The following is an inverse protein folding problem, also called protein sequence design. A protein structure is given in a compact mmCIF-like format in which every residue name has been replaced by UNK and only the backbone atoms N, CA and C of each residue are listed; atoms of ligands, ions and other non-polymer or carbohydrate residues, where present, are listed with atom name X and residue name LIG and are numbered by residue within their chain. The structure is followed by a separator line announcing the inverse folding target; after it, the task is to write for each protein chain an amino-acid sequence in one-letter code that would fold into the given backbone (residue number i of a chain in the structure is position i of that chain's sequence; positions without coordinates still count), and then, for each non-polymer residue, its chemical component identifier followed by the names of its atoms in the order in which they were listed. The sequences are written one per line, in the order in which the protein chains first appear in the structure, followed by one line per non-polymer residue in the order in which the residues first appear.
data_IF_882848195808
#
_entry.id   IF_882848195808
#
_cell.length_a   1.000
_cell.length_b   1.000
_cell.length_c   1.000
_cell.angle_alpha   90.00
_cell.angle_beta   90.00
_cell.angle_gamma   90.00
#
_symmetry.space_group_name_H-M   'P 1'
#
loop_
_entity.id
_entity.type
_entity.pdbx_description
1 polymer ?
#
# COMPACT_ATOMS: atom_id res chain seq x y z
N UNK A 1 -72.20 15.54 -35.51
CA UNK A 1 -71.21 15.82 -35.32
C UNK A 1 -71.17 16.40 -33.87
N UNK A 2 -70.31 16.38 -33.12
CA UNK A 2 -70.09 17.04 -31.16
C UNK A 2 -70.56 15.63 -30.61
N UNK A 3 -70.07 15.35 -30.12
CA UNK A 3 -70.07 14.16 -28.08
C UNK A 3 -70.09 15.64 -27.45
N UNK A 4 -70.90 15.12 -26.35
CA UNK A 4 -70.85 15.93 -24.98
C UNK A 4 -70.15 14.75 -24.10
N UNK A 5 -68.98 15.61 -23.41
CA UNK A 5 -68.93 15.78 -21.46
C UNK A 5 -69.18 14.63 -20.83
N UNK A 6 -67.47 14.24 -20.47
CA UNK A 6 -67.26 14.25 -18.92
C UNK A 6 -67.34 13.06 -18.42
N UNK A 7 -65.95 12.44 -17.96
CA UNK A 7 -65.96 11.96 -16.70
C UNK A 7 -64.20 11.83 -15.93
N UNK A 8 -64.20 12.12 -14.83
CA UNK A 8 -62.88 11.79 -14.38
C UNK A 8 -62.11 11.13 -14.12
N UNK A 9 -60.61 10.86 -14.00
CA UNK A 9 -59.66 10.15 -13.78
C UNK A 9 -58.42 11.31 -13.04
N UNK A 10 -58.41 11.50 -11.90
CA UNK A 10 -57.18 11.60 -11.37
C UNK A 10 -56.69 10.84 -11.37
N UNK A 11 -55.63 10.51 -11.93
CA UNK A 11 -54.05 9.31 -12.06
C UNK A 11 -52.91 10.69 -11.52
N UNK A 12 -53.23 10.66 -9.93
CA UNK A 12 -52.06 10.45 -8.96
C UNK A 12 -50.84 9.55 -9.56
N UNK A 13 -49.81 10.02 -10.26
CA UNK A 13 -48.74 8.93 -10.72
C UNK A 13 -48.36 9.24 -9.17
N UNK A 14 -48.28 7.90 -7.91
CA UNK A 14 -48.01 7.96 -7.36
C UNK A 14 -46.22 7.87 -7.46
N UNK A 15 -45.17 9.19 -7.86
CA UNK A 15 -43.94 8.86 -8.13
C UNK A 15 -43.43 8.21 -6.71
N UNK A 16 -43.41 6.78 -6.46
CA UNK A 16 -42.57 6.41 -5.41
C UNK A 16 -41.41 6.67 -5.71
N UNK A 17 -40.46 7.53 -5.43
CA UNK A 17 -39.06 7.98 -5.08
C UNK A 17 -38.42 6.93 -4.26
N UNK A 18 -37.68 5.78 -4.90
CA UNK A 18 -36.72 5.03 -4.03
C UNK A 18 -36.08 5.72 -3.34
N UNK A 19 -35.81 6.01 -2.05
CA UNK A 19 -34.95 7.04 -1.60
C UNK A 19 -33.85 6.45 -1.35
N UNK A 20 -33.07 6.45 -2.19
CA UNK A 20 -31.36 5.69 -2.11
C UNK A 20 -30.58 5.93 -0.97
N UNK A 21 -30.00 4.97 -0.83
CA UNK A 21 -29.63 5.35 0.33
C UNK A 21 -27.96 6.12 0.47
N UNK A 22 -27.72 7.18 0.87
CA UNK A 22 -26.36 8.00 0.39
C UNK A 22 -25.34 7.40 1.39
N UNK A 23 -24.19 7.17 1.42
CA UNK A 23 -23.17 7.11 2.23
C UNK A 23 -22.12 8.57 1.96
N UNK A 24 -21.87 9.11 3.49
CA UNK A 24 -21.14 10.47 3.56
C UNK A 24 -20.17 10.32 4.37
N UNK A 25 -18.83 10.55 3.96
CA UNK A 25 -18.08 10.57 3.81
C UNK A 25 -17.56 12.45 4.48
N UNK A 26 -16.46 12.29 5.89
CA UNK A 26 -15.85 13.76 5.37
C UNK A 26 -14.79 14.25 4.29
N UNK A 27 -14.62 15.10 3.62
CA UNK A 27 -14.13 15.17 2.72
C UNK A 27 -12.43 15.83 3.45
N UNK A 28 -11.53 14.58 2.73
CA UNK A 28 -10.29 14.69 2.88
C UNK A 28 -9.23 15.45 2.17
N UNK A 29 -9.50 15.51 0.76
CA UNK A 29 -8.67 16.10 -0.46
C UNK A 29 -9.23 15.96 -1.84
N UNK A 30 -8.96 16.56 -2.49
CA UNK A 30 -9.26 16.23 -3.76
C UNK A 30 -8.24 15.49 -5.03
N UNK A 31 -7.21 14.90 -4.27
CA UNK A 31 -6.25 14.25 -5.35
C UNK A 31 -5.84 12.86 -4.65
N UNK A 32 -5.90 11.90 -4.89
CA UNK A 32 -5.50 10.33 -4.96
C UNK A 32 -3.75 10.48 -5.40
N UNK A 33 -3.35 9.98 -4.73
CA UNK A 33 -1.78 9.16 -4.79
C UNK A 33 -1.47 8.36 -6.20
N UNK A 34 -2.72 8.28 -6.80
CA UNK A 34 -2.60 7.57 -8.20
C UNK A 34 -2.47 9.00 -9.26
N UNK A 35 -2.99 10.05 -9.29
CA UNK A 35 -2.92 10.98 -9.67
C UNK A 35 -1.16 12.04 -9.53
N UNK A 36 -0.57 11.79 -8.64
CA UNK A 36 0.28 12.28 -8.13
C UNK A 36 1.29 11.03 -8.73
N UNK A 37 1.12 9.77 -8.90
CA UNK A 37 2.26 8.39 -9.19
C UNK A 37 2.25 9.22 -11.12
N UNK A 38 1.43 9.27 -11.38
CA UNK A 38 1.11 9.63 -12.97
C UNK A 38 1.58 10.72 -13.79
N UNK A 39 1.91 11.84 -12.20
CA UNK A 39 2.68 12.64 -13.10
C UNK A 39 3.96 13.08 -13.62
N UNK A 40 4.70 13.79 -13.98
CA UNK A 40 5.89 13.70 -14.49
C UNK A 40 6.96 13.98 -13.42
N UNK A 41 6.83 14.61 -12.79
CA UNK A 41 7.50 15.32 -11.20
C UNK A 41 7.48 14.74 -10.05
N UNK A 42 6.92 13.26 -10.76
CA UNK A 42 6.99 12.16 -9.06
C UNK A 42 8.22 11.93 -9.22
N UNK A 43 8.67 11.39 -7.60
CA UNK A 43 7.89 11.78 -6.90
C UNK A 43 7.92 12.93 -5.84
N UNK A 44 8.75 14.06 -5.93
CA UNK A 44 8.75 15.07 -5.66
C UNK A 44 7.53 16.18 -5.75
N UNK A 45 6.32 16.19 -6.27
CA UNK A 45 5.07 16.76 -6.32
C UNK A 45 4.55 16.61 -4.83
N UNK A 46 5.01 15.08 -4.31
CA UNK A 46 4.32 14.65 -3.48
C UNK A 46 5.00 15.18 -1.66
N UNK A 47 6.03 15.78 -2.30
CA UNK A 47 7.06 16.25 -1.14
C UNK A 47 6.22 17.45 0.26
N UNK A 48 5.49 18.07 -0.43
CA UNK A 48 5.11 19.38 0.05
C UNK A 48 3.89 18.87 0.76
N UNK A 49 3.17 18.08 0.25
CA UNK A 49 2.09 17.55 1.05
C UNK A 49 1.86 16.72 1.93
N UNK A 50 2.97 16.24 1.87
CA UNK A 50 3.63 14.77 3.06
C UNK A 50 3.93 15.24 4.08
N UNK A 51 5.32 15.66 3.82
CA UNK A 51 5.90 16.50 5.03
C UNK A 51 5.55 18.02 5.34
N UNK A 52 4.86 18.76 4.61
CA UNK A 52 4.60 20.29 4.87
C UNK A 52 6.02 20.63 5.57
N UNK A 53 5.49 21.16 6.96
CA UNK A 53 6.62 22.16 7.31
C UNK A 53 7.84 20.84 8.02
N UNK A 54 7.65 19.68 8.06
CA UNK A 54 8.74 18.78 7.94
C UNK A 54 9.56 18.41 6.87
N UNK A 55 8.54 18.93 5.60
CA UNK A 55 9.96 18.77 4.95
C UNK A 55 11.46 18.44 4.29
N UNK A 56 11.82 17.59 4.14
CA UNK A 56 13.65 17.79 3.97
C UNK A 56 14.13 18.93 3.62
N UNK A 57 15.30 19.22 3.37
CA UNK A 57 15.66 20.43 3.17
C UNK A 57 16.12 20.26 1.58
N UNK A 58 15.77 21.36 1.00
CA UNK A 58 15.88 21.25 -0.21
C UNK A 58 17.38 21.22 -0.82
N UNK A 59 18.38 21.49 0.27
CA UNK A 59 19.84 21.03 -0.24
C UNK A 59 20.06 19.61 -0.17
N UNK A 60 19.07 19.13 0.16
CA UNK A 60 19.35 17.39 0.32
C UNK A 60 19.18 16.96 -1.07
N UNK A 61 20.20 15.57 -1.40
CA UNK A 61 19.95 14.81 -2.48
C UNK A 61 18.38 14.68 -3.18
N UNK A 62 18.36 14.83 -4.55
CA UNK A 62 16.76 14.34 -5.02
C UNK A 62 16.37 12.97 -5.22
N UNK A 63 17.66 11.73 -5.09
CA UNK A 63 16.91 10.69 -4.77
C UNK A 63 16.91 10.10 -3.68
N UNK A 64 17.66 10.68 -2.45
CA UNK A 64 17.27 10.67 -0.99
C UNK A 64 15.77 11.09 -0.64
N UNK A 65 14.98 12.72 -1.18
CA UNK A 65 14.50 13.28 -0.92
C UNK A 65 13.08 12.01 -2.14
N UNK A 66 13.26 11.93 -2.54
CA UNK A 66 12.32 10.50 -3.45
C UNK A 66 12.18 9.70 -2.78
N UNK A 67 13.34 9.07 -2.34
CA UNK A 67 13.41 7.03 -1.59
C UNK A 67 12.67 8.50 0.15
N UNK A 68 12.57 9.55 0.28
CA UNK A 68 11.85 9.53 1.28
C UNK A 68 10.09 9.41 1.32
N UNK A 69 9.93 10.28 0.37
CA UNK A 69 8.65 9.98 -0.24
C UNK A 69 7.81 8.40 -0.38
N UNK A 70 8.47 7.92 -1.37
CA UNK A 70 8.06 6.11 -1.13
C UNK A 70 7.56 6.06 -0.34
N UNK A 71 8.61 6.12 1.00
CA UNK A 71 8.92 5.40 2.43
C UNK A 71 8.29 5.68 2.78
N UNK A 72 7.18 6.95 3.14
CA UNK A 72 6.31 7.55 3.53
C UNK A 72 5.22 6.95 3.77
N UNK A 73 4.67 7.02 1.98
CA UNK A 73 3.81 6.21 0.82
C UNK A 73 3.64 4.88 1.32
N UNK A 74 4.75 3.94 1.37
CA UNK A 74 4.60 2.97 1.85
C UNK A 74 4.52 2.34 3.06
N UNK A 75 5.06 3.02 4.16
CA UNK A 75 4.51 2.96 5.62
C UNK A 75 3.21 3.45 5.77
N UNK A 76 2.72 4.12 5.61
CA UNK A 76 1.31 4.82 5.42
C UNK A 76 0.38 3.73 5.05
N UNK A 77 0.45 3.20 4.07
CA UNK A 77 -0.09 1.90 3.46
C UNK A 77 -0.56 0.40 3.93
N UNK A 78 1.16 0.64 4.81
CA UNK A 78 1.17 -0.44 6.01
C UNK A 78 0.21 -0.48 7.12
N UNK A 79 0.72 0.75 7.47
CA UNK A 79 0.09 1.77 8.51
C UNK A 79 -2.21 1.22 8.87
N UNK A 80 -2.26 1.77 7.96
CA UNK A 80 -4.09 1.60 7.24
C UNK A 80 -3.83 -0.02 7.58
N UNK A 81 -3.71 -0.66 6.53
CA UNK A 81 -3.61 -2.11 6.52
C UNK A 81 -3.41 -2.51 8.10
N UNK A 82 -2.54 -2.69 8.85
CA UNK A 82 -2.38 -3.12 9.94
C UNK A 82 -3.76 -3.07 10.93
N UNK A 83 -4.12 -1.56 10.46
CA UNK A 83 -5.25 -1.23 11.41
C UNK A 83 -6.03 -1.64 10.80
N UNK A 84 -6.78 -1.93 9.85
CA UNK A 84 -8.19 -2.79 9.34
C UNK A 84 -7.64 -3.91 9.76
N UNK A 85 -6.53 -4.94 9.71
CA UNK A 85 -6.31 -6.29 9.95
C UNK A 85 -6.62 -6.40 11.17
N UNK A 86 -6.01 -5.43 12.04
CA UNK A 86 -6.51 -5.71 13.80
C UNK A 86 -7.82 -5.92 13.77
N UNK A 87 -8.44 -4.88 12.69
CA UNK A 87 -10.09 -5.06 13.35
C UNK A 87 -10.72 -6.34 12.83
N UNK A 88 -10.01 -7.44 12.06
CA UNK A 88 -10.60 -8.29 11.20
C UNK A 88 -10.72 -8.06 9.90
N UNK A 89 -10.59 -7.15 9.54
CA UNK A 89 -11.10 -6.77 7.78
C UNK A 89 -9.77 -6.64 7.04
N UNK A 90 -10.56 -7.24 5.55
CA UNK A 90 -9.00 -6.95 4.49
C UNK A 90 -9.81 -6.49 3.41
N UNK A 91 -8.65 -5.74 3.18
CA UNK A 91 -9.77 -3.99 2.29
C UNK A 91 -9.24 -4.59 0.88
N UNK A 92 -8.64 -5.53 0.16
CA UNK A 92 -8.85 -6.44 -0.88
C UNK A 92 -8.86 -5.15 -2.26
N UNK A 93 -8.69 -3.97 -2.38
CA UNK A 93 -8.40 -3.01 -3.25
C UNK A 93 -7.58 -1.98 -2.89
N UNK A 94 -6.30 -2.12 -1.84
CA UNK A 94 -5.47 -1.49 -1.89
C UNK A 94 -4.83 -1.07 -3.27
N UNK A 95 -4.66 0.13 -3.51
CA UNK A 95 -4.17 0.69 -4.87
C UNK A 95 -3.65 2.12 -4.72
N UNK A 96 -3.28 2.85 -5.18
CA UNK A 96 -2.82 4.43 -5.63
C UNK A 96 -4.42 4.99 -5.88
N UNK A 97 -4.89 4.55 -6.45
CA UNK A 97 -6.43 5.09 -6.61
C UNK A 97 -7.32 5.17 -5.01
N UNK A 98 -7.56 4.43 -4.61
CA UNK A 98 -7.74 3.91 -3.23
C UNK A 98 -6.91 4.85 -2.26
N UNK A 99 -5.92 5.75 -2.49
CA UNK A 99 -5.38 6.68 -1.34
C UNK A 99 -5.29 8.03 -1.25
N UNK A 100 -5.97 8.68 -0.74
CA UNK A 100 -6.32 9.90 -0.75
C UNK A 100 -5.27 10.33 0.16
N UNK A 101 -4.57 12.03 -0.42
CA UNK A 101 -3.95 12.59 -0.44
C UNK A 101 -4.65 13.59 0.82
N UNK A 102 -4.53 14.02 2.15
CA UNK A 102 -5.31 14.46 2.90
C UNK A 102 -4.80 16.11 3.45
N UNK A 103 -5.32 16.85 2.59
CA UNK A 103 -5.31 18.62 2.69
C UNK A 103 -5.19 19.36 4.53
N UNK A 104 -5.96 18.05 4.92
CA UNK A 104 -5.69 18.97 6.51
C UNK A 104 -4.42 19.00 7.43
N UNK A 105 -4.06 19.92 8.24
CA UNK A 105 -3.30 20.48 8.76
C UNK A 105 -3.24 19.15 10.13
N UNK A 106 -3.99 18.05 10.40
CA UNK A 106 -3.75 16.98 11.56
C UNK A 106 -4.60 15.75 10.57
N UNK A 107 -3.86 15.06 11.36
CA UNK A 107 -4.27 13.32 11.46
C UNK A 107 -3.26 12.74 10.31
N UNK A 108 -3.71 11.94 9.77
CA UNK A 108 -2.77 11.36 8.96
C UNK A 108 -3.26 12.07 7.22
N UNK A 109 -1.91 11.90 6.52
CA UNK A 109 -1.72 12.43 5.63
C UNK A 109 -1.72 11.61 4.18
N UNK A 110 -1.96 10.55 4.55
CA UNK A 110 -2.61 9.72 3.64
C UNK A 110 -3.90 8.24 4.57
N UNK A 111 -4.39 8.77 3.42
CA UNK A 111 -5.81 7.76 3.83
C UNK A 111 -6.19 6.55 2.77
N UNK A 112 -6.73 5.67 3.00
CA UNK A 112 -6.91 4.40 2.40
C UNK A 112 -8.51 4.60 2.17
N UNK A 113 -8.77 4.89 1.18
CA UNK A 113 -10.61 4.66 0.96
C UNK A 113 -10.58 3.95 0.23
N UNK A 114 -12.50 3.73 -0.36
CA UNK A 114 -12.88 2.69 -0.74
C UNK A 114 -13.45 1.24 -0.22
N UNK A 115 -14.08 1.02 0.53
CA UNK A 115 -14.54 0.01 1.24
C UNK A 115 -15.02 -0.81 0.76
N UNK A 116 -15.08 -0.94 -1.08
CA UNK A 116 -16.33 -1.55 -1.40
C UNK A 116 -16.50 -2.73 -2.21
N UNK A 117 -14.98 -3.19 -2.11
CA UNK A 117 -14.46 -4.50 -2.14
C UNK A 117 -14.00 -5.18 -0.87
N UNK A 118 -14.11 -4.44 0.26
CA UNK A 118 -13.25 -5.08 1.71
C UNK A 118 -14.52 -6.21 2.62
N UNK A 119 -13.51 -7.34 2.97
CA UNK A 119 -14.48 -8.30 3.79
C UNK A 119 -14.10 -8.29 5.34
N UNK A 120 -15.05 -8.31 5.89
CA UNK A 120 -15.10 -8.36 7.47
C UNK A 120 -14.94 -9.95 7.94
N UNK A 121 -13.78 -10.50 8.08
CA UNK A 121 -14.41 -11.46 8.99
C UNK A 121 -14.70 -11.82 10.41
N UNK A 122 -15.29 -11.03 11.21
CA UNK A 122 -15.51 -10.98 12.25
C UNK A 122 -17.05 -10.92 12.29
N UNK A 123 -17.74 -10.20 11.17
CA UNK A 123 -19.17 -10.28 11.14
C UNK A 123 -19.89 -10.73 10.14
N UNK A 124 -19.04 -11.23 9.38
CA UNK A 124 -18.82 -12.07 8.22
C UNK A 124 -19.83 -11.07 6.65
N UNK A 125 -19.82 -10.08 6.78
CA UNK A 125 -20.20 -9.14 5.34
C UNK A 125 -19.14 -9.21 4.72
N UNK A 126 -19.31 -9.31 3.48
CA UNK A 126 -18.93 -9.57 1.92
C UNK A 126 -17.57 -10.91 2.26
N UNK A 127 -18.36 -11.41 3.27
CA UNK A 127 -17.31 -12.88 2.68
C UNK A 127 -17.66 -13.60 1.23
N UNK A 128 -18.04 -12.95 0.94
CA UNK A 128 -18.57 -13.67 -0.60
C UNK A 128 -16.85 -14.33 -1.56
N UNK A 129 -16.15 -15.47 -1.83
CA UNK A 129 -14.77 -15.26 -2.07
C UNK A 129 -14.73 -15.10 -3.59
N UNK A 130 -15.87 -15.60 -4.10
CA UNK A 130 -16.04 -15.46 -5.36
C UNK A 130 -16.49 -14.00 -6.17
N UNK A 131 -16.92 -13.15 -5.30
CA UNK A 131 -17.51 -12.03 -5.61
C UNK A 131 -16.25 -10.54 -5.37
N UNK A 132 -14.95 -9.86 -6.48
CA UNK A 132 -14.48 -9.03 -6.14
C UNK A 132 -13.90 -8.26 -7.47
N UNK A 133 -14.32 -7.61 -8.08
CA UNK A 133 -13.71 -7.09 -9.21
C UNK A 133 -12.51 -6.47 -8.38
N UNK A 134 -11.46 -7.47 -8.88
CA UNK A 134 -10.23 -7.19 -8.12
C UNK A 134 -9.48 -6.59 -9.36
N UNK A 135 -8.59 -5.12 -8.95
CA UNK A 135 -7.73 -4.70 -9.79
C UNK A 135 -6.44 -5.66 -10.18
N UNK A 136 -6.47 -6.21 -11.54
CA UNK A 136 -4.87 -7.19 -11.85
C UNK A 136 -4.06 -6.60 -11.53
N UNK A 137 -3.79 -5.38 -11.66
CA UNK A 137 -2.55 -4.49 -11.14
C UNK A 137 -1.58 -5.24 -9.86
N UNK A 138 -2.89 -5.08 -9.02
CA UNK A 138 -2.16 -4.60 -7.64
C UNK A 138 -2.46 -6.29 -7.30
N UNK A 139 -3.67 -7.18 -7.73
CA UNK A 139 -4.23 -8.41 -7.16
C UNK A 139 -2.82 -9.28 -7.09
N UNK A 140 -2.68 -10.12 -6.00
CA UNK A 140 -1.89 -11.55 -6.13
C UNK A 140 -2.26 -12.83 -6.98
N UNK A 141 -1.60 -13.70 -7.41
CA UNK A 141 -1.70 -14.78 -8.13
C UNK A 141 -2.68 -15.60 -7.84
N UNK A 142 -2.67 -15.53 -6.31
CA UNK A 142 -3.66 -16.47 -5.85
C UNK A 142 -5.32 -16.23 -5.81
N UNK A 143 -5.57 -14.91 -6.25
CA UNK A 143 -6.77 -14.36 -7.11
C UNK A 143 -7.93 -14.06 -5.82
N UNK A 144 -7.96 -14.86 -4.42
CA UNK A 144 -8.90 -14.99 -3.07
C UNK A 144 -8.61 -14.89 -2.11
N UNK A 145 -8.65 -14.31 -0.92
CA UNK A 145 -8.31 -13.79 0.07
C UNK A 145 -7.87 -15.21 1.00
N UNK A 146 -9.44 -16.25 0.89
CA UNK A 146 -9.26 -17.19 1.55
C UNK A 146 -9.95 -18.05 0.56
N UNK A 147 -9.18 -19.52 0.62
CA UNK A 147 -9.52 -20.80 -0.27
C UNK A 147 -11.36 -21.22 -0.63
N UNK A 148 -11.63 -21.51 -1.57
CA UNK A 148 -13.41 -21.41 -1.79
C UNK A 148 -13.87 -22.55 -1.18
N UNK A 149 -13.12 -23.62 -0.29
CA UNK A 149 -13.31 -24.79 1.09
C UNK A 149 -13.74 -23.83 1.97
N UNK A 150 -13.34 -22.53 2.29
CA UNK A 150 -13.59 -22.20 3.57
C UNK A 150 -15.66 -21.71 3.08
N UNK A 151 -16.54 -22.42 3.98
CA UNK A 151 -17.94 -22.58 3.74
C UNK A 151 -18.07 -20.63 4.00
N UNK A 152 -19.29 -20.30 2.90
CA UNK A 152 -19.95 -19.21 2.50
C UNK A 152 -20.68 -18.58 3.98
N UNK A 153 -20.12 -17.66 4.55
CA UNK A 153 -20.10 -17.25 5.94
C UNK A 153 -20.86 -17.91 6.87
N UNK A 154 -20.43 -18.44 7.77
CA UNK A 154 -20.78 -19.20 8.96
C UNK A 154 -21.89 -18.29 9.71
N UNK A 155 -23.32 -18.74 10.57
CA UNK A 155 -23.78 -17.43 11.42
C UNK A 155 -22.92 -16.53 11.99
N UNK A 156 -23.44 -14.87 12.57
CA UNK A 156 -22.38 -13.98 12.98
C UNK A 156 -21.72 -14.67 14.38
N UNK A 157 -22.21 -16.00 14.93
CA UNK A 157 -21.93 -15.76 16.35
C UNK A 157 -20.34 -16.73 16.13
N UNK A 158 -20.56 -17.69 15.36
CA UNK A 158 -19.43 -18.34 14.61
C UNK A 158 -18.41 -18.04 13.69
N UNK A 159 -18.65 -17.07 12.93
CA UNK A 159 -17.84 -16.15 12.42
C UNK A 159 -16.88 -15.37 13.23
N UNK A 160 -17.51 -15.19 14.44
CA UNK A 160 -16.69 -14.37 15.44
C UNK A 160 -15.73 -15.31 15.89
N UNK A 161 -16.27 -16.26 16.32
CA UNK A 161 -15.32 -17.66 16.81
C UNK A 161 -14.64 -18.18 15.71
N UNK A 162 -14.85 -18.26 15.03
CA UNK A 162 -13.89 -19.17 13.59
C UNK A 162 -12.65 -17.98 13.14
N UNK A 163 -13.11 -16.61 13.10
CA UNK A 163 -12.27 -15.56 12.76
C UNK A 163 -10.81 -15.42 13.22
N UNK A 164 -10.67 -15.79 14.37
CA UNK A 164 -8.97 -15.32 15.24
C UNK A 164 -8.44 -17.04 14.05
N UNK A 165 -9.32 -17.97 14.17
CA UNK A 165 -8.23 -19.27 13.68
C UNK A 165 -8.51 -19.39 12.23
N UNK A 166 -9.81 -18.53 11.46
CA UNK A 166 -9.13 -18.42 9.70
C UNK A 166 -7.84 -17.42 9.30
N UNK A 167 -7.44 -16.49 10.31
CA UNK A 167 -6.75 -15.43 10.38
C UNK A 167 -5.37 -16.33 10.68
N UNK A 168 -5.01 -16.98 11.51
CA UNK A 168 -4.20 -17.24 12.18
C UNK A 168 -3.90 -18.73 10.60
N UNK A 169 -4.84 -19.45 10.44
CA UNK A 169 -4.23 -20.97 9.41
C UNK A 169 -4.13 -20.05 7.87
N UNK A 170 -5.48 -18.76 7.54
CA UNK A 170 -4.86 -18.23 5.81
C UNK A 170 -4.32 -16.87 5.31
N UNK A 171 -3.54 -16.18 7.03
CA UNK A 171 -3.36 -14.76 6.85
C UNK A 171 -3.78 -13.94 5.83
N UNK A 172 -5.45 -13.83 5.87
CA UNK A 172 -6.01 -13.09 4.65
C UNK A 172 -5.20 -11.93 4.19
N UNK A 173 -4.85 -10.77 5.50
CA UNK A 173 -4.44 -9.78 5.05
C UNK A 173 -3.16 -9.67 4.72
N UNK A 174 -2.69 -11.12 4.05
CA UNK A 174 -1.51 -10.87 3.54
C UNK A 174 -1.77 -9.87 1.63
N UNK A 175 -3.46 -10.71 1.74
CA UNK A 175 -3.18 -10.09 0.11
C UNK A 175 -3.36 -8.41 -0.15
N UNK A 176 -3.47 -7.63 1.24
CA UNK A 176 -3.23 -6.29 1.18
C UNK A 176 -1.92 -6.04 0.69
N UNK A 177 -0.60 -7.01 1.57
CA UNK A 177 0.66 -6.28 1.63
C UNK A 177 1.09 -6.88 0.26
N UNK A 178 0.41 -7.91 -0.50
CA UNK A 178 0.78 -8.07 -1.78
C UNK A 178 0.37 -6.96 -2.61
N UNK A 179 -0.56 -5.88 -2.77
CA UNK A 179 -0.94 -4.81 -3.72
C UNK A 179 0.10 -3.53 -2.42
N UNK A 180 0.50 -3.62 -1.43
CA UNK A 180 1.46 -2.27 -1.04
C UNK A 180 3.12 -2.63 -1.65
N UNK A 181 3.52 -3.93 -1.92
CA UNK A 181 4.98 -4.50 -2.71
C UNK A 181 4.83 -3.97 -4.54
N UNK A 182 3.57 -3.98 -4.58
CA UNK A 182 3.40 -3.49 -6.41
C UNK A 182 3.12 -2.10 -6.38
N UNK A 183 2.64 -1.63 -5.10
CA UNK A 183 2.53 -0.33 -5.08
C UNK A 183 4.30 0.26 -5.09
N UNK A 184 4.98 -0.28 -4.37
CA UNK A 184 6.11 0.42 -4.19
C UNK A 184 6.81 -0.06 -5.37
N UNK A 185 7.01 -1.04 -5.70
CA UNK A 185 7.42 -1.49 -7.49
C UNK A 185 7.53 -0.56 -8.40
N UNK A 186 5.95 -0.03 -8.68
CA UNK A 186 5.51 1.11 -9.66
C UNK A 186 6.06 2.41 -9.39
N UNK A 187 6.08 2.68 -8.03
CA UNK A 187 6.58 4.06 -8.01
C UNK A 187 8.27 4.07 -7.78
N UNK A 188 8.58 3.02 -6.97
CA UNK A 188 10.07 2.80 -7.30
C UNK A 188 10.74 2.75 -8.86
N UNK A 189 10.26 2.28 -9.75
CA UNK A 189 10.76 1.90 -11.18
C UNK A 189 9.89 3.26 -12.10
N UNK A 190 10.93 4.38 -12.58
CA UNK A 190 10.05 5.56 -13.20
C UNK A 190 9.13 4.99 -14.55
N UNK A 191 9.08 3.83 -15.55
CA UNK A 191 8.92 2.99 -16.61
C UNK A 191 7.64 2.48 -16.10
N UNK A 192 7.65 1.86 -14.63
CA UNK A 192 6.73 1.41 -14.24
C UNK A 192 5.39 2.50 -13.87
N UNK A 193 5.51 3.85 -13.76
CA UNK A 193 4.45 4.92 -13.08
C UNK A 193 3.08 4.87 -14.11
N UNK A 194 3.19 4.40 -15.14
CA UNK A 194 1.99 4.34 -16.20
C UNK A 194 1.01 3.14 -16.03
N UNK A 195 -0.41 3.13 -15.57
CA UNK A 195 -0.69 1.80 -15.47
C UNK A 195 -0.83 0.61 -16.75
N UNK A 196 -0.41 0.75 -17.54
CA UNK A 196 -0.67 -0.16 -18.66
C UNK A 196 0.55 -1.07 -18.64
N UNK A 197 2.05 -0.42 -18.26
CA UNK A 197 3.04 -1.33 -17.78
C UNK A 197 3.09 -1.72 -16.69
N UNK A 198 2.08 -1.89 -15.69
CA UNK A 198 1.79 -2.33 -14.15
C UNK A 198 1.06 -4.32 -14.33
N UNK A 199 0.27 -3.79 -15.50
CA UNK A 199 -0.84 -5.34 -16.08
C UNK A 199 0.35 -5.94 -16.62
N UNK A 200 1.11 -5.41 -17.51
CA UNK A 200 2.08 -6.38 -18.27
C UNK A 200 3.25 -6.77 -16.77
N UNK A 201 3.67 -6.01 -15.82
CA UNK A 201 4.02 -6.45 -15.00
C UNK A 201 4.23 -7.67 -14.27
N UNK A 202 2.51 -7.35 -13.81
CA UNK A 202 1.79 -8.61 -13.22
C UNK A 202 2.17 -9.60 -13.64
N UNK A 203 1.50 -9.84 -14.95
CA UNK A 203 1.51 -11.39 -15.63
C UNK A 203 2.68 -11.77 -15.74
N UNK A 204 3.89 -11.04 -16.03
CA UNK A 204 5.18 -11.42 -16.21
C UNK A 204 5.72 -12.20 -14.85
N UNK A 205 5.35 -11.11 -14.00
CA UNK A 205 5.81 -11.97 -12.45
C UNK A 205 4.98 -13.30 -12.32
N UNK A 206 3.76 -13.60 -12.77
CA UNK A 206 2.95 -14.80 -12.65
C UNK A 206 3.44 -16.01 -13.64
N UNK A 207 4.30 -15.41 -14.55
CA UNK A 207 4.64 -16.21 -15.16
C UNK A 207 6.34 -16.60 -14.95
N UNK A 208 6.78 -15.70 -14.05
CA UNK A 208 7.55 -16.25 -13.15
C UNK A 208 7.45 -17.07 -12.10
N UNK A 209 6.51 -17.58 -11.92
CA UNK A 209 6.14 -18.53 -10.72
C UNK A 209 5.67 -17.69 -9.69
N UNK A 210 5.32 -15.94 -9.65
CA UNK A 210 5.30 -15.22 -8.79
C UNK A 210 6.61 -15.10 -7.97
N UNK A 211 7.84 -14.98 -8.53
CA UNK A 211 9.50 -14.66 -7.79
C UNK A 211 9.46 -13.41 -8.63
N UNK A 212 9.43 -12.29 -7.95
CA UNK A 212 10.25 -11.08 -8.49
C UNK A 212 11.53 -10.69 -8.79
N UNK A 213 11.96 -11.20 -7.74
CA UNK A 213 13.51 -11.93 -8.44
C UNK A 213 13.80 -12.56 -10.22
N UNK A 214 13.75 -13.31 -10.20
CA UNK A 214 13.09 -13.91 -11.44
C UNK A 214 12.72 -13.21 -12.99
N UNK A 215 11.63 -12.19 -12.64
CA UNK A 215 11.33 -11.40 -13.13
C UNK A 215 11.93 -10.14 -13.36
N UNK A 216 12.48 -9.55 -12.53
CA UNK A 216 13.82 -8.20 -12.62
C UNK A 216 14.68 -8.69 -13.29
N UNK A 217 15.31 -10.08 -13.54
CA UNK A 217 16.53 -11.15 -13.74
C UNK A 217 16.31 -10.94 -15.45
N UNK A 218 14.84 -11.61 -16.00
CA UNK A 218 14.33 -11.79 -17.39
C UNK A 218 13.85 -10.64 -17.90
N UNK A 219 13.20 -10.23 -17.39
CA UNK A 219 12.46 -8.39 -17.94
C UNK A 219 12.89 -7.05 -17.82
N UNK A 220 13.59 -7.10 -16.41
CA UNK A 220 14.38 -5.45 -15.92
C UNK A 220 15.37 -4.93 -16.71
N UNK A 221 15.79 -5.40 -17.64
CA UNK A 221 17.47 -4.97 -18.66
C UNK A 221 17.32 -3.54 -18.15
N UNK A 222 15.99 -3.36 -18.55
CA UNK A 222 15.81 -1.43 -19.27
C UNK A 222 15.39 -0.63 -18.10
N UNK A 223 15.29 -0.95 -17.29
CA UNK A 223 14.51 -0.88 -15.85
C UNK A 223 15.23 0.41 -15.32
N UNK A 224 15.08 0.83 -14.47
CA UNK A 224 15.57 1.57 -13.38
C UNK A 224 14.91 1.61 -11.81
N UNK A 225 16.15 0.58 -11.53
CA UNK A 225 16.07 0.08 -10.03
C UNK A 225 16.87 1.09 -8.97
N UNK A 226 17.07 2.43 -9.40
CA UNK A 226 18.03 2.98 -8.50
C UNK A 226 17.44 3.48 -7.20
N UNK A 227 16.16 4.08 -7.31
CA UNK A 227 15.66 4.08 -5.70
C UNK A 227 15.21 2.76 -5.25
N UNK A 228 15.13 1.55 -5.09
CA UNK A 228 14.80 0.78 -4.85
C UNK A 228 15.61 -0.14 -4.22
N UNK A 229 17.34 0.08 -4.84
CA UNK A 229 18.83 -0.34 -4.47
C UNK A 229 19.55 0.92 -4.28
N UNK A 230 18.78 1.68 -3.04
CA UNK A 230 19.47 2.15 -2.22
C UNK A 230 19.77 1.88 -0.81
N UNK A 231 20.37 2.03 -0.37
CA UNK A 231 20.83 1.64 1.35
C UNK A 231 21.14 0.07 1.10
N UNK A 232 21.76 -0.61 0.22
CA UNK A 232 22.07 -1.40 -0.59
C UNK A 232 20.77 -2.79 -0.31
N UNK A 233 20.32 -2.15 -1.86
CA UNK A 233 19.12 -3.01 -1.96
C UNK A 233 17.63 -2.84 -0.78
N UNK A 234 17.83 -2.44 0.20
CA UNK A 234 16.84 -2.16 1.20
C UNK A 234 14.76 -2.08 0.96
N UNK A 235 14.87 -1.13 -0.30
CA UNK A 235 13.61 -0.91 -1.12
C UNK A 235 13.42 -2.67 -1.92
N UNK A 236 14.10 -2.91 -2.59
CA UNK A 236 14.03 -3.70 -3.50
C UNK A 236 13.70 -5.34 -2.70
N UNK A 237 14.82 -5.41 -1.48
CA UNK A 237 14.68 -6.63 -0.35
C UNK A 237 12.91 -6.46 0.34
N UNK A 238 12.45 -5.49 0.37
CA UNK A 238 10.77 -5.28 0.99
C UNK A 238 9.86 -5.56 0.09
N UNK A 239 10.20 -5.61 -1.34
CA UNK A 239 9.60 -5.89 -2.58
C UNK A 239 9.12 -7.25 -2.84
N UNK A 240 10.40 -8.05 -2.71
CA UNK A 240 11.05 -9.15 -2.50
C UNK A 240 10.14 -10.15 -1.36
N UNK A 241 9.97 -9.10 -0.20
CA UNK A 241 9.24 -9.81 0.72
C UNK A 241 7.81 -9.85 0.79
N UNK A 242 7.43 -8.81 -0.04
CA UNK A 242 5.76 -8.27 -0.31
C UNK A 242 5.16 -9.36 -1.25
N UNK A 243 5.80 -9.07 -2.70
CA UNK A 243 5.76 -9.62 -3.99
C UNK A 243 6.13 -10.83 -3.93
N UNK A 244 5.59 -12.01 -3.24
CA UNK A 244 6.25 -13.35 -3.31
C UNK A 244 4.85 -13.91 -2.89
N UNK A 245 4.59 -15.48 -2.59
CA UNK A 245 3.86 -16.26 -2.23
C UNK A 245 3.18 -15.88 -1.26
N UNK A 246 2.06 -15.95 -0.97
CA UNK A 246 1.04 -15.40 0.61
C UNK A 246 1.95 -16.51 1.94
N UNK A 247 2.61 -17.54 1.68
CA UNK A 247 3.09 -18.43 2.86
C UNK A 247 4.27 -17.54 3.45
N UNK A 248 4.94 -17.47 2.73
CA UNK A 248 6.80 -16.46 2.24
C UNK A 248 5.93 -14.77 2.73
N UNK A 249 5.29 -14.28 2.26
CA UNK A 249 4.55 -12.95 2.38
C UNK A 249 4.30 -12.29 4.22
N UNK A 250 5.26 -11.17 3.95
CA UNK A 250 5.37 -10.47 5.28
C UNK A 250 3.72 -9.65 5.49
N UNK A 251 3.16 -10.08 6.58
CA UNK A 251 2.19 -8.98 7.24
C UNK A 251 2.56 -7.68 7.48
N UNK A 252 1.50 -6.96 7.33
CA UNK A 252 1.46 -5.47 7.54
C UNK A 252 2.45 -5.46 8.89
N UNK A 253 2.18 -5.86 10.01
CA UNK A 253 2.46 -5.56 11.09
C UNK A 253 4.21 -5.73 11.00
N UNK A 254 4.80 -6.81 10.49
CA UNK A 254 6.29 -7.62 10.45
C UNK A 254 6.85 -6.43 8.71
N UNK A 255 5.85 -6.05 7.77
CA UNK A 255 6.95 -5.18 7.15
C UNK A 255 6.76 -3.84 7.64
N UNK A 256 6.44 -2.81 8.56
CA UNK A 256 6.57 -1.87 9.28
C UNK A 256 7.67 -2.22 10.09
N UNK A 257 8.32 -3.43 10.58
CA UNK A 257 9.74 -3.27 11.38
C UNK A 257 11.02 -3.32 10.09
N UNK A 258 10.74 -3.69 8.93
CA UNK A 258 11.38 -3.57 7.54
C UNK A 258 12.72 -2.92 7.72
N UNK A 259 13.85 -3.26 7.11
CA UNK A 259 14.85 -1.68 7.09
C UNK A 259 14.83 -0.87 6.55
N UNK A 260 13.91 -1.07 5.51
CA UNK A 260 13.50 -0.01 4.78
C UNK A 260 12.66 1.48 4.98
N UNK A 261 11.88 0.35 5.96
CA UNK A 261 10.89 1.87 6.65
C UNK A 261 11.93 1.96 8.39
N UNK A 262 12.68 1.84 8.79
CA UNK A 262 13.70 2.34 8.88
C UNK A 262 14.29 3.72 8.94
N UNK A 263 13.88 4.94 9.82
CA UNK A 263 14.92 5.89 9.28
C UNK A 263 16.21 5.49 8.97
N UNK A 264 16.39 6.37 8.28
CA UNK A 264 17.95 6.86 8.07
C UNK A 264 18.53 7.95 9.47
N UNK A 265 19.54 7.52 10.40
CA UNK A 265 19.71 8.34 11.26
C UNK A 265 19.88 9.38 10.51
N UNK A 266 19.17 10.57 10.38
CA UNK A 266 19.53 12.07 10.05
C UNK A 266 20.00 12.44 11.50
N UNK A 267 21.28 12.64 11.47
CA UNK A 267 21.89 13.65 12.60
C UNK A 267 22.44 12.60 13.91
N UNK A 268 23.31 11.63 13.90
CA UNK A 268 23.61 11.25 14.77
C UNK A 268 25.31 11.63 14.73
N UNK A 269 25.84 11.84 15.69
CA UNK A 269 27.38 12.35 15.80
C UNK A 269 28.35 10.84 14.84
N UNK A 270 28.97 11.52 13.78
CA UNK A 270 30.21 11.26 13.08
C UNK A 270 31.07 10.32 14.22
N UNK A 271 31.46 9.32 14.50
CA UNK A 271 32.41 8.93 15.30
C UNK A 271 33.77 9.23 14.81
N UNK A 272 34.13 10.15 15.28
CA UNK A 272 35.81 10.42 15.09
C UNK A 272 36.68 8.64 14.53
N UNK A 273 37.54 9.45 13.39
CA UNK A 273 38.37 7.71 13.05
C UNK A 273 38.86 7.44 13.85
N UNK A 274 39.37 6.07 14.02
CA UNK A 274 40.48 5.52 14.62
C UNK A 274 41.44 6.11 15.10
N UNK A 275 42.13 6.67 16.14
CA UNK A 275 43.08 7.17 16.32
C UNK A 275 44.26 6.54 16.26
N UNK A 276 45.16 6.93 14.90
CA UNK A 276 46.32 6.08 14.76
C UNK A 276 46.95 6.03 15.64
N UNK A 277 47.49 5.28 16.77
CA UNK A 277 48.70 4.24 17.93
C UNK A 277 49.52 5.30 17.38
N UNK A 278 49.81 6.29 18.23
CA UNK A 278 51.25 6.89 17.88
C UNK A 278 51.70 6.05 19.41
N UNK A 279 53.21 5.62 19.14
CA UNK A 279 53.49 4.79 19.86
C UNK A 279 54.17 5.92 20.69
N UNK A 280 54.98 5.65 22.25
CA UNK A 280 55.40 6.73 23.41
C UNK A 280 56.40 5.87 23.16
N UNK A 281 57.74 6.44 22.24
CA UNK A 281 59.18 6.43 22.68
C UNK A 281 59.23 7.59 23.56
N UNK A 282 60.17 6.98 24.64
CA UNK A 282 60.11 8.05 25.80
C UNK A 282 61.18 7.41 27.16
N UNK A 283 62.79 7.51 26.35
CA UNK A 283 63.53 7.04 27.06
C UNK A 283 63.54 7.30 28.71
N UNK A 284 63.81 6.57 29.62
CA UNK A 284 64.15 6.15 30.80
C UNK A 284 65.43 6.63 31.32
N UNK A 285 66.53 7.76 31.00
CA UNK A 285 67.59 7.57 31.61
C UNK A 285 67.96 7.54 32.76
N UNK A 286 68.44 6.59 33.56
CA UNK A 286 68.83 6.53 34.62
C UNK A 286 70.23 7.39 34.91
N UNK A 287 70.43 8.51 35.85
CA UNK A 287 71.72 8.77 36.15
C UNK A 287 71.91 7.70 37.34
N UNK A 288 73.36 7.25 37.88
CA UNK A 288 74.15 7.59 38.63
C UNK A 288 75.72 8.24 38.05
#
# INVERSE_FOLDING_TARGET
GGPPRGSRGGGERQGDTEKGRLLVWRYEGSKTLEEYVQASDFPLNLEDPLFRARAPSKEADVEKRSAAVLREVVRSALQAAKAMHSGGVVHRDVKPANMIISERDSGPTILLADLGAAVDLRNGYNFNPDEGLLDPRYAPPEQYVLPQTVPRAPPALSAVLGSPFIWAQYAPGKFDTYAVGMMLLQMGVPQLRKSESLQLVSRRIAECGGDVEEWRERFGQNLDFALLDRQNGAGWELVTKLVVDRSRRLSAARALGHRYLKSENVGGPVSPPPEQATSPLGSATLRR
#
